data_IF_773468565062
#
_entry.id   IF_773468565062
#
_cell.length_a   1.000
_cell.length_b   1.000
_cell.length_c   1.000
_cell.angle_alpha   90.00
_cell.angle_beta   90.00
_cell.angle_gamma   90.00
#
_symmetry.space_group_name_H-M   'P 1'
#
loop_
_entity.id
_entity.type
_entity.pdbx_description
1 polymer ?
#
# COMPACT_ATOMS: atom_id res chain seq x y z
N UNK A 1 -9.07 -16.94 -43.86
CA UNK A 1 -9.72 -18.25 -44.27
C UNK A 1 -8.68 -18.75 -45.02
N UNK A 2 -7.71 -19.74 -45.01
CA UNK A 2 -6.74 -20.84 -45.68
C UNK A 2 -7.03 -22.36 -45.20
N UNK A 3 -7.85 -22.44 -45.95
CA UNK A 3 -7.49 -23.75 -47.20
C UNK A 3 -7.89 -25.27 -46.11
N UNK A 4 -8.26 -26.35 -46.02
CA UNK A 4 -9.00 -27.56 -45.31
C UNK A 4 -7.86 -28.23 -46.38
N UNK A 5 -8.40 -29.48 -45.20
CA UNK A 5 -7.12 -30.94 -45.78
C UNK A 5 -7.87 -31.84 -45.15
N UNK A 6 -8.16 -32.88 -45.87
CA UNK A 6 -9.46 -34.17 -45.41
C UNK A 6 -8.29 -35.44 -44.82
N UNK A 7 -9.49 -35.87 -44.41
CA UNK A 7 -9.44 -38.02 -44.11
C UNK A 7 -8.15 -38.44 -43.60
N UNK A 8 -8.40 -39.37 -42.90
CA UNK A 8 -8.54 -41.10 -42.74
C UNK A 8 -8.78 -41.58 -41.18
N UNK A 9 -9.81 -42.31 -41.68
CA UNK A 9 -9.64 -43.83 -40.43
C UNK A 9 -8.89 -44.60 -40.59
N UNK A 10 -8.78 -45.82 -39.58
CA UNK A 10 -8.96 -46.41 -38.35
C UNK A 10 -8.15 -47.75 -38.36
N UNK A 11 -7.94 -47.92 -37.26
CA UNK A 11 -7.57 -49.18 -36.58
C UNK A 11 -7.39 -50.01 -35.31
N UNK A 12 -8.43 -50.24 -34.69
CA UNK A 12 -8.34 -51.35 -33.46
C UNK A 12 -7.02 -52.08 -32.84
N UNK A 13 -7.50 -52.50 -31.34
CA UNK A 13 -6.75 -53.06 -30.74
C UNK A 13 -7.17 -53.39 -29.49
N UNK A 14 -7.71 -54.00 -28.71
CA UNK A 14 -8.21 -54.15 -27.47
C UNK A 14 -6.87 -55.41 -27.19
N UNK A 15 -7.19 -55.33 -25.14
CA UNK A 15 -6.58 -56.61 -24.18
C UNK A 15 -6.80 -56.30 -23.07
N UNK A 16 -7.66 -56.49 -22.28
CA UNK A 16 -7.63 -57.30 -21.40
C UNK A 16 -7.33 -57.25 -19.90
N UNK A 17 -8.72 -56.67 -18.79
CA UNK A 17 -8.25 -57.22 -17.69
C UNK A 17 -8.24 -58.64 -17.16
N UNK A 18 -7.36 -58.92 -16.44
CA UNK A 18 -7.16 -60.18 -15.80
C UNK A 18 -7.38 -59.64 -13.93
N UNK A 19 -8.35 -60.70 -13.25
CA UNK A 19 -8.63 -60.50 -12.03
C UNK A 19 -7.83 -62.20 -11.76
N UNK A 20 -7.56 -62.11 -10.14
CA UNK A 20 -7.21 -62.70 -9.40
C UNK A 20 -7.49 -62.81 -7.98
N UNK A 21 -8.42 -63.49 -7.06
CA UNK A 21 -7.94 -64.80 -6.42
C UNK A 21 -8.07 -64.26 -5.04
N UNK A 22 -8.96 -63.98 -4.18
CA UNK A 22 -9.26 -63.77 -2.68
C UNK A 22 -8.82 -65.03 -1.94
N UNK A 23 -7.91 -65.13 -0.98
CA UNK A 23 -7.19 -66.38 -0.63
C UNK A 23 -8.06 -67.10 0.83
N UNK A 24 -8.48 -68.16 1.30
CA UNK A 24 -9.00 -68.68 2.05
C UNK A 24 -9.32 -68.25 3.47
N UNK A 25 -10.44 -67.88 3.97
CA UNK A 25 -11.10 -67.86 5.47
C UNK A 25 -9.97 -68.82 6.20
N UNK A 26 -9.31 -68.28 7.25
CA UNK A 26 -9.08 -68.59 8.48
C UNK A 26 -9.86 -68.95 9.65
N UNK A 27 -9.84 -70.25 10.26
CA UNK A 27 -11.27 -70.16 11.10
C UNK A 27 -11.21 -69.43 12.59
N UNK A 28 -12.20 -68.48 12.20
CA UNK A 28 -11.87 -67.07 13.26
C UNK A 28 -12.43 -67.95 14.54
N UNK A 29 -11.22 -68.14 15.68
CA UNK A 29 -11.08 -68.25 17.10
C UNK A 29 -12.68 -66.97 17.65
N UNK A 30 -13.49 -67.59 18.10
CA UNK A 30 -14.57 -66.80 18.91
C UNK A 30 -13.74 -66.83 20.19
N UNK A 31 -14.03 -65.54 20.88
CA UNK A 31 -13.68 -65.29 22.48
C UNK A 31 -15.19 -65.00 22.90
N UNK A 32 -14.75 -65.64 24.30
CA UNK A 32 -16.11 -65.09 25.18
C UNK A 32 -14.92 -64.04 26.40
N UNK A 33 -16.02 -62.93 26.15
CA UNK A 33 -15.57 -61.77 27.47
C UNK A 33 -16.81 -61.92 28.27
N UNK A 34 -16.55 -61.32 29.74
CA UNK A 34 -17.31 -60.46 30.46
C UNK A 34 -17.60 -58.70 30.23
N UNK A 35 -18.77 -59.01 30.28
CA UNK A 35 -19.07 -57.53 30.29
C UNK A 35 -19.70 -56.98 31.22
N UNK A 36 -19.79 -55.59 31.17
CA UNK A 36 -20.43 -55.02 32.55
C UNK A 36 -20.55 -53.21 32.30
N UNK A 37 -22.00 -52.73 32.26
CA UNK A 37 -21.93 -51.42 31.98
C UNK A 37 -21.80 -51.19 30.04
N UNK A 38 -21.10 -51.93 29.46
CA UNK A 38 -20.95 -51.90 27.93
C UNK A 38 -20.99 -53.17 27.47
N UNK A 39 -22.65 -54.21 27.19
CA UNK A 39 -22.66 -55.54 26.66
C UNK A 39 -24.14 -55.03 26.03
N UNK A 40 -23.96 -56.03 24.89
CA UNK A 40 -24.73 -56.11 23.78
C UNK A 40 -25.95 -56.49 24.34
N UNK A 41 -27.04 -56.19 23.08
CA UNK A 41 -28.56 -56.15 23.56
C UNK A 41 -29.13 -57.54 23.73
N UNK A 42 -28.25 -58.57 22.95
CA UNK A 42 -28.43 -60.11 23.34
C UNK A 42 -27.23 -60.90 24.08
N UNK A 43 -26.73 -59.87 24.69
CA UNK A 43 -25.86 -60.35 26.53
C UNK A 43 -27.01 -61.37 27.00
N UNK A 44 -26.33 -62.65 27.65
CA UNK A 44 -26.76 -63.21 28.29
C UNK A 44 -25.68 -63.54 29.47
N UNK A 45 -26.40 -63.65 30.87
CA UNK A 45 -25.42 -63.69 32.25
C UNK A 45 -23.86 -62.81 31.97
N UNK A 46 -24.08 -61.49 31.55
CA UNK A 46 -23.15 -60.73 31.61
C UNK A 46 -21.97 -61.04 30.64
N UNK A 47 -21.86 -61.85 29.97
CA UNK A 47 -21.21 -62.11 28.94
C UNK A 47 -21.21 -61.98 27.53
N UNK A 48 -20.17 -61.26 26.45
CA UNK A 48 -20.39 -61.43 24.89
C UNK A 48 -19.21 -61.80 24.38
N UNK A 49 -19.25 -62.40 23.16
CA UNK A 49 -18.72 -63.25 21.74
C UNK A 49 -17.77 -62.20 20.99
N UNK A 50 -16.65 -62.27 20.87
CA UNK A 50 -16.01 -61.84 19.85
C UNK A 50 -15.13 -62.66 18.96
N UNK A 51 -15.03 -61.81 17.87
CA UNK A 51 -13.60 -62.60 16.97
C UNK A 51 -12.41 -61.74 17.06
N UNK A 52 -12.56 -59.83 18.19
CA UNK A 52 -11.21 -59.79 18.27
C UNK A 52 -10.86 -59.53 19.62
N UNK A 53 -10.92 -58.77 20.37
CA UNK A 53 -10.53 -58.58 22.25
C UNK A 53 -11.62 -58.53 23.00
N UNK A 54 -11.50 -59.06 24.34
CA UNK A 54 -11.44 -58.48 25.27
C UNK A 54 -11.13 -57.22 26.08
N UNK A 55 -11.83 -56.52 26.91
CA UNK A 55 -11.40 -55.23 27.13
C UNK A 55 -11.96 -54.74 28.30
N UNK A 56 -11.33 -53.98 29.11
CA UNK A 56 -11.62 -53.54 30.57
C UNK A 56 -10.85 -52.31 30.65
N UNK A 57 -11.67 -51.20 31.39
CA UNK A 57 -11.27 -49.80 30.93
C UNK A 57 -12.02 -48.91 32.24
N UNK A 58 -11.24 -48.50 32.70
CA UNK A 58 -11.70 -47.30 33.69
C UNK A 58 -11.70 -45.73 33.17
N UNK A 59 -12.65 -44.83 33.27
CA UNK A 59 -12.84 -43.49 33.19
C UNK A 59 -13.25 -42.99 34.08
N UNK A 60 -13.00 -41.39 34.16
CA UNK A 60 -13.06 -40.75 35.06
C UNK A 60 -14.73 -39.50 34.89
N UNK A 61 -15.80 -40.22 35.30
CA UNK A 61 -17.41 -39.51 35.35
C UNK A 61 -17.34 -38.78 36.59
N UNK A 62 -17.20 -37.30 36.42
CA UNK A 62 -17.75 -36.06 37.64
C UNK A 62 -17.29 -36.59 38.90
N UNK A 63 -15.79 -37.17 38.71
CA UNK A 63 -14.13 -37.41 39.54
C UNK A 63 -14.35 -38.59 40.04
N UNK A 64 -15.38 -39.67 39.86
CA UNK A 64 -15.37 -41.10 40.34
C UNK A 64 -14.78 -41.53 39.36
N UNK A 65 -14.05 -42.94 39.38
CA UNK A 65 -13.73 -43.90 38.89
C UNK A 65 -14.85 -44.74 38.32
N UNK A 66 -14.86 -45.13 37.28
CA UNK A 66 -16.19 -45.77 36.47
C UNK A 66 -15.65 -46.85 35.48
N UNK A 67 -15.51 -47.95 35.93
CA UNK A 67 -15.22 -49.33 35.45
C UNK A 67 -15.87 -49.58 34.31
N UNK A 68 -15.73 -49.85 33.43
CA UNK A 68 -16.59 -50.81 32.28
C UNK A 68 -15.38 -52.02 31.64
N UNK A 69 -16.71 -52.76 31.09
CA UNK A 69 -15.81 -54.40 30.68
C UNK A 69 -16.60 -54.58 29.14
N UNK A 70 -16.32 -54.98 28.19
CA UNK A 70 -16.81 -56.37 27.33
C UNK A 70 -16.04 -56.32 25.90
N UNK A 71 -16.46 -56.29 24.99
CA UNK A 71 -16.01 -57.01 23.37
C UNK A 71 -15.61 -56.44 22.64
N UNK A 72 -14.79 -55.87 21.90
CA UNK A 72 -14.01 -55.16 20.67
C UNK A 72 -13.68 -56.56 19.93
N UNK A 73 -14.75 -55.90 18.30
CA UNK A 73 -14.55 -56.92 16.86
C UNK A 73 -13.06 -56.39 16.57
N UNK A 74 -12.72 -57.58 15.41
CA UNK A 74 -11.18 -57.74 14.76
C UNK A 74 -11.19 -56.29 14.21
N UNK A 75 -12.35 -55.52 13.73
CA UNK A 75 -12.02 -54.46 12.94
C UNK A 75 -12.00 -53.05 13.77
N UNK A 76 -10.76 -52.29 13.46
CA UNK A 76 -10.60 -51.29 14.50
C UNK A 76 -10.50 -51.49 16.09
N UNK A 77 -10.28 -52.36 16.66
CA UNK A 77 -9.63 -52.82 17.78
C UNK A 77 -8.19 -52.74 18.08
N UNK A 78 -7.65 -52.60 17.16
CA UNK A 78 -6.08 -52.43 17.25
C UNK A 78 -5.81 -51.18 17.72
N UNK A 79 -6.68 -50.11 16.95
CA UNK A 79 -6.56 -48.64 17.31
C UNK A 79 -6.87 -48.50 18.67
N UNK A 80 -8.13 -49.04 19.58
CA UNK A 80 -8.51 -48.67 20.46
C UNK A 80 -7.76 -49.68 21.93
N UNK A 81 -7.49 -50.57 21.88
CA UNK A 81 -5.96 -51.15 22.13
C UNK A 81 -4.92 -50.47 22.39
N UNK A 82 -4.08 -50.15 21.24
CA UNK A 82 -3.37 -49.23 21.31
C UNK A 82 -3.20 -47.57 21.73
N UNK A 83 -4.69 -46.97 22.09
CA UNK A 83 -4.48 -45.50 22.07
C UNK A 83 -4.46 -45.78 23.74
N UNK A 84 -2.98 -45.77 24.37
CA UNK A 84 -3.04 -45.02 25.98
C UNK A 84 -2.61 -43.41 25.48
N UNK A 85 -3.38 -42.66 25.63
CA UNK A 85 -2.12 -41.05 25.79
C UNK A 85 -2.77 -40.01 25.09
N UNK A 86 -3.83 -39.78 24.36
CA UNK A 86 -4.20 -39.01 23.78
C UNK A 86 -5.54 -38.29 24.01
N UNK A 87 -6.32 -38.57 24.85
CA UNK A 87 -7.46 -37.92 25.28
C UNK A 87 -7.66 -36.88 26.01
N UNK A 88 -8.40 -35.50 26.13
CA UNK A 88 -8.69 -34.97 27.17
C UNK A 88 -9.30 -35.28 28.47
N UNK A 89 -10.10 -36.58 28.10
CA UNK A 89 -10.45 -37.29 29.82
C UNK A 89 -9.64 -38.39 30.15
N UNK A 90 -9.36 -38.60 31.54
CA UNK A 90 -8.70 -39.22 32.11
C UNK A 90 -9.28 -40.98 31.92
N UNK A 91 -8.47 -41.58 31.24
CA UNK A 91 -9.10 -42.98 30.67
C UNK A 91 -7.82 -44.07 30.20
N UNK A 92 -8.22 -44.96 30.82
CA UNK A 92 -7.05 -46.31 30.61
C UNK A 92 -7.83 -47.30 30.34
N UNK A 93 -7.57 -48.25 29.16
CA UNK A 93 -8.28 -49.19 28.36
C UNK A 93 -6.87 -50.25 27.98
N UNK A 94 -7.16 -51.11 28.52
CA UNK A 94 -6.60 -52.64 28.47
C UNK A 94 -7.63 -53.72 27.60
N UNK A 95 -6.51 -54.81 26.83
CA UNK A 95 -7.32 -55.58 26.21
C UNK A 95 -6.32 -56.98 26.14
N UNK A 96 -7.00 -57.99 26.25
CA UNK A 96 -6.87 -59.64 25.84
C UNK A 96 -7.51 -60.04 24.86
N UNK A 97 -6.47 -61.05 24.29
CA UNK A 97 -7.07 -62.12 23.62
C UNK A 97 -6.95 -63.70 23.93
N UNK A 98 -6.04 -64.05 24.94
CA UNK A 98 -5.28 -65.27 25.02
C UNK A 98 -6.00 -66.42 25.83
N UNK A 99 -7.27 -66.04 26.08
CA UNK A 99 -8.12 -66.97 26.71
C UNK A 99 -9.55 -66.73 26.98
N UNK A 100 -10.53 -67.66 26.73
CA UNK A 100 -11.50 -67.43 27.48
C UNK A 100 -12.07 -66.42 28.97
N UNK A 101 -12.62 -64.98 28.74
CA UNK A 101 -13.02 -64.08 30.01
C UNK A 101 -11.85 -63.43 30.18
N UNK A 102 -10.51 -63.06 29.86
CA UNK A 102 -9.35 -62.91 29.83
C UNK A 102 -9.35 -61.82 30.88
N UNK A 103 -10.52 -61.01 30.12
CA UNK A 103 -11.09 -59.34 30.94
C UNK A 103 -11.19 -59.54 32.16
N UNK A 104 -11.53 -60.41 33.05
CA UNK A 104 -11.32 -61.25 34.10
C UNK A 104 -10.15 -60.21 34.85
N UNK A 105 -9.20 -60.58 34.79
CA UNK A 105 -8.16 -60.43 35.35
C UNK A 105 -7.35 -58.97 34.93
N UNK A 106 -7.88 -58.28 33.82
CA UNK A 106 -7.05 -56.89 33.62
C UNK A 106 -7.54 -55.83 34.68
N UNK A 107 -6.78 -54.75 35.24
CA UNK A 107 -6.72 -53.88 36.17
C UNK A 107 -6.19 -52.58 35.24
N UNK A 108 -6.68 -52.04 34.80
CA UNK A 108 -6.35 -50.27 34.13
C UNK A 108 -6.55 -49.44 35.63
N UNK A 109 -5.18 -49.07 35.56
CA UNK A 109 -5.78 -47.51 36.93
C UNK A 109 -5.34 -46.64 36.01
N UNK A 110 -6.39 -45.50 36.27
CA UNK A 110 -5.94 -43.97 36.13
C UNK A 110 -5.03 -43.71 36.11
N UNK A 111 -3.97 -42.99 35.13
CA UNK A 111 -3.00 -42.11 35.13
C UNK A 111 -3.10 -41.54 36.15
N UNK A 112 -1.65 -41.01 36.73
CA UNK A 112 -1.69 -39.96 38.08
C UNK A 112 -2.37 -38.95 37.16
N UNK A 113 -2.27 -37.91 38.39
CA UNK A 113 -2.72 -36.55 38.05
C UNK A 113 -1.59 -35.87 38.00
N UNK A 114 -1.19 -35.58 36.55
CA UNK A 114 0.18 -34.58 36.75
C UNK A 114 -0.27 -32.92 36.93
N UNK A 115 0.28 -32.92 38.12
CA UNK A 115 0.04 -31.65 38.99
C UNK A 115 -0.15 -30.52 37.91
N UNK A 116 -0.43 -29.44 38.25
CA UNK A 116 -0.66 -28.08 36.68
C UNK A 116 0.95 -28.15 36.23
N UNK A 117 1.70 -28.47 35.66
CA UNK A 117 2.80 -28.03 35.65
C UNK A 117 3.11 -26.59 35.60
N UNK A 118 3.52 -26.32 36.91
CA UNK A 118 4.43 -24.91 37.45
C UNK A 118 5.10 -24.53 36.03
N UNK A 119 4.09 -23.55 35.67
CA UNK A 119 4.81 -22.98 34.31
C UNK A 119 5.93 -22.32 34.37
N UNK A 120 7.22 -22.68 34.56
CA UNK A 120 8.44 -22.02 34.72
C UNK A 120 8.26 -20.65 34.41
N UNK A 121 9.15 -19.79 35.37
CA UNK A 121 8.98 -18.68 35.54
C UNK A 121 9.86 -17.97 34.87
N UNK A 122 10.65 -18.64 34.50
CA UNK A 122 11.77 -18.77 33.49
C UNK A 122 11.14 -18.12 31.84
N UNK A 123 9.94 -18.61 31.53
CA UNK A 123 9.19 -18.12 30.28
C UNK A 123 8.83 -17.29 30.40
N UNK A 124 7.81 -17.07 31.35
CA UNK A 124 7.73 -15.72 31.60
C UNK A 124 8.76 -13.75 31.44
N UNK A 125 9.90 -14.57 32.10
CA UNK A 125 11.13 -13.82 32.04
C UNK A 125 11.84 -13.32 30.74
N UNK A 126 11.68 -14.70 30.29
CA UNK A 126 12.06 -14.49 28.67
C UNK A 126 10.92 -14.03 27.93
N UNK A 127 9.63 -14.07 27.62
CA UNK A 127 8.88 -13.50 26.83
C UNK A 127 9.04 -11.99 27.12
N UNK A 128 9.05 -11.67 28.70
CA UNK A 128 9.06 -10.45 28.97
C UNK A 128 10.64 -9.48 28.52
N UNK A 129 11.70 -10.13 28.78
CA UNK A 129 12.87 -9.59 27.77
C UNK A 129 12.88 -9.98 26.02
N UNK A 130 12.48 -10.36 25.82
CA UNK A 130 11.70 -10.54 24.36
C UNK A 130 10.52 -9.17 24.31
N UNK A 131 10.13 -8.60 24.43
CA UNK A 131 9.36 -7.84 24.61
C UNK A 131 9.73 -6.38 24.75
N UNK A 132 10.36 -6.42 25.95
CA UNK A 132 11.31 -5.29 26.52
C UNK A 132 12.24 -4.64 25.19
N UNK A 133 12.96 -5.74 24.85
CA UNK A 133 14.29 -5.52 23.80
C UNK A 133 13.54 -5.39 22.30
N UNK A 134 12.50 -6.20 21.72
CA UNK A 134 11.77 -5.41 20.56
C UNK A 134 10.82 -4.10 20.37
N UNK A 135 10.52 -3.51 22.11
CA UNK A 135 9.80 -2.28 22.01
C UNK A 135 10.88 -1.33 22.14
N UNK A 136 12.49 -1.17 22.94
CA UNK A 136 13.79 -0.89 22.94
C UNK A 136 14.15 -0.33 21.65
N UNK A 137 13.75 -1.83 20.74
CA UNK A 137 14.62 -1.56 19.37
C UNK A 137 13.66 -0.85 18.38
N UNK A 138 12.30 -0.79 18.71
CA UNK A 138 11.64 0.28 17.93
C UNK A 138 11.46 1.38 18.45
N UNK A 139 11.50 1.98 19.55
CA UNK A 139 11.89 3.23 20.07
C UNK A 139 13.25 3.64 19.74
N UNK A 140 14.10 2.89 19.58
CA UNK A 140 15.27 3.45 19.04
C UNK A 140 14.88 4.00 17.41
N UNK A 141 14.69 2.87 16.70
CA UNK A 141 14.48 2.97 15.73
C UNK A 141 13.33 4.43 15.42
N UNK A 142 12.49 4.47 16.09
CA UNK A 142 11.58 5.73 16.10
C UNK A 142 12.39 6.67 16.27
N UNK A 143 13.55 7.24 17.16
CA UNK A 143 14.06 8.21 17.87
C UNK A 143 15.11 8.62 16.71
N UNK A 144 15.37 7.33 16.02
CA UNK A 144 16.68 7.44 14.91
C UNK A 144 16.21 8.08 13.90
N UNK A 145 15.07 7.56 13.58
CA UNK A 145 14.28 8.52 12.39
C UNK A 145 13.70 9.75 12.62
N UNK A 146 13.20 10.43 13.86
CA UNK A 146 13.20 11.91 14.38
C UNK A 146 14.39 12.73 13.88
N UNK A 147 15.06 11.88 14.75
CA UNK A 147 16.44 11.98 15.05
C UNK A 147 16.82 12.68 13.39
N UNK A 148 17.03 11.52 12.91
CA UNK A 148 17.25 11.66 11.08
C UNK A 148 16.29 12.55 10.17
N UNK A 149 14.75 12.72 10.56
CA UNK A 149 13.57 13.86 10.25
C UNK A 149 14.09 15.06 10.50
N UNK A 150 14.70 15.61 11.92
CA UNK A 150 15.02 16.61 12.71
C UNK A 150 16.45 16.87 12.03
N UNK A 151 17.12 16.22 11.98
CA UNK A 151 18.94 16.58 11.17
C UNK A 151 18.50 16.86 9.89
N UNK A 152 17.76 16.15 9.07
CA UNK A 152 17.76 16.52 7.94
C UNK A 152 16.88 17.71 7.65
N UNK A 153 16.09 18.58 8.68
CA UNK A 153 15.58 19.55 8.75
C UNK A 153 16.57 20.51 9.03
N UNK A 154 17.42 20.22 9.96
CA UNK A 154 18.54 21.31 10.75
C UNK A 154 19.73 21.04 9.30
N UNK A 155 19.97 20.37 8.27
CA UNK A 155 20.55 19.87 7.63
C UNK A 155 19.81 20.18 6.15
N UNK A 156 19.11 20.72 6.11
CA UNK A 156 18.80 22.06 5.69
C UNK A 156 19.50 23.25 5.79
N UNK A 157 20.75 23.03 4.54
CA UNK A 157 22.19 23.51 4.80
C UNK A 157 21.41 25.37 5.21
N UNK A 158 21.41 25.77 5.99
CA UNK A 158 22.40 27.46 5.79
C UNK A 158 23.47 27.53 5.12
N UNK A 159 22.65 27.31 3.65
CA UNK A 159 23.88 27.22 2.45
C UNK A 159 24.73 28.40 2.49
N UNK A 160 26.23 28.36 3.29
CA UNK A 160 26.93 29.35 3.82
C UNK A 160 26.97 30.11 2.14
N UNK A 161 26.89 31.25 1.53
CA UNK A 161 27.31 32.21 0.71
C UNK A 161 28.87 32.02 0.38
N UNK A 162 29.47 30.97 -0.33
CA UNK A 162 30.81 30.56 -0.81
C UNK A 162 30.51 31.43 -1.92
N UNK A 163 31.33 32.94 -1.87
CA UNK A 163 32.18 33.48 -3.08
C UNK A 163 32.60 32.47 -3.87
N UNK A 164 31.71 32.18 -5.44
CA UNK A 164 32.34 32.23 -6.46
C UNK A 164 31.75 33.38 -7.31
N UNK A 165 32.46 34.26 -7.77
CA UNK A 165 31.82 35.54 -8.68
C UNK A 165 32.19 35.06 -9.91
N UNK A 166 30.76 34.75 -10.47
CA UNK A 166 30.78 35.17 -12.05
C UNK A 166 30.01 36.20 -12.27
N UNK A 167 30.17 37.49 -12.58
CA UNK A 167 29.78 38.71 -12.99
C UNK A 167 28.70 38.45 -13.30
N UNK A 168 27.45 38.63 -12.74
CA UNK A 168 25.93 39.84 -13.99
C UNK A 168 25.67 40.46 -13.01
N UNK A 169 26.02 41.87 -13.31
CA UNK A 169 25.56 43.12 -12.54
C UNK A 169 24.02 43.41 -12.48
N UNK A 170 23.69 43.04 -11.38
CA UNK A 170 22.24 43.55 -10.58
C UNK A 170 22.48 45.14 -10.14
N UNK A 171 21.69 46.19 -10.67
CA UNK A 171 21.79 47.18 -9.54
C UNK A 171 20.96 46.90 -8.06
N UNK A 172 21.67 47.40 -7.17
CA UNK A 172 20.66 46.93 -5.75
C UNK A 172 19.35 47.51 -5.64
N UNK A 173 18.21 46.87 -6.08
CA UNK A 173 17.10 47.10 -5.86
C UNK A 173 15.79 46.83 -6.47
N UNK A 174 15.99 45.74 -7.74
CA UNK A 174 15.06 45.17 -8.70
C UNK A 174 14.50 44.01 -8.30
N UNK A 175 13.38 43.91 -7.51
CA UNK A 175 13.19 42.90 -7.36
C UNK A 175 12.26 42.40 -8.37
N UNK A 176 12.31 40.86 -8.52
CA UNK A 176 11.56 39.92 -9.93
C UNK A 176 9.74 40.21 -10.00
N UNK A 177 9.10 40.63 -8.99
CA UNK A 177 8.33 41.25 -8.89
C UNK A 177 7.73 42.80 -9.38
N UNK A 178 9.28 43.77 -9.14
CA UNK A 178 8.79 45.35 -9.37
C UNK A 178 9.26 44.96 -11.24
N UNK A 179 10.14 44.15 -11.86
CA UNK A 179 10.30 43.90 -12.73
C UNK A 179 9.02 43.53 -14.01
N UNK A 180 8.46 42.57 -13.55
CA UNK A 180 7.14 41.90 -13.88
C UNK A 180 6.19 43.24 -13.72
N UNK A 181 5.83 43.93 -12.60
CA UNK A 181 4.96 44.99 -12.40
C UNK A 181 5.47 46.14 -13.55
N UNK A 182 6.64 46.77 -13.32
CA UNK A 182 6.84 47.70 -14.38
C UNK A 182 6.19 47.55 -15.99
N UNK A 183 6.89 45.83 -16.54
CA UNK A 183 6.84 45.52 -18.18
C UNK A 183 5.19 45.40 -17.81
N UNK A 184 3.91 44.97 -17.22
CA UNK A 184 3.20 45.00 -17.09
C UNK A 184 2.05 45.90 -17.47
N UNK A 185 3.09 47.40 -17.30
CA UNK A 185 2.29 49.24 -17.40
C UNK A 185 2.14 49.22 -19.00
N UNK A 186 2.73 48.26 -19.67
CA UNK A 186 3.18 48.52 -21.22
C UNK A 186 2.00 47.99 -21.59
N UNK A 187 1.35 46.96 -21.11
CA UNK A 187 -0.46 46.95 -21.39
C UNK A 187 -0.71 45.64 -22.87
N UNK A 188 0.42 44.45 -22.89
CA UNK A 188 -0.10 43.77 -24.27
C UNK A 188 -0.03 42.59 -23.52
N UNK A 189 0.23 41.95 -22.45
CA UNK A 189 0.04 40.82 -22.16
C UNK A 189 0.37 40.49 -20.54
N UNK A 190 0.45 39.20 -20.28
CA UNK A 190 0.88 38.55 -18.94
C UNK A 190 2.72 38.32 -18.73
N UNK A 191 3.17 38.77 -18.03
CA UNK A 191 4.76 38.43 -17.84
C UNK A 191 5.76 39.12 -18.21
N UNK A 192 7.17 39.19 -18.52
CA UNK A 192 7.61 39.72 -19.19
C UNK A 192 7.51 39.96 -20.60
N UNK A 193 8.51 41.31 -21.24
CA UNK A 193 8.41 41.54 -22.46
C UNK A 193 9.16 40.53 -23.02
N UNK A 194 8.51 40.10 -24.02
CA UNK A 194 9.31 39.03 -25.86
C UNK A 194 10.66 39.16 -25.63
N UNK A 195 11.34 40.33 -25.21
CA UNK A 195 12.83 40.29 -25.83
C UNK A 195 13.72 40.00 -24.72
N UNK A 196 13.05 40.41 -23.55
CA UNK A 196 13.36 39.64 -21.91
C UNK A 196 13.37 38.20 -21.81
N UNK A 197 12.26 38.21 -22.28
CA UNK A 197 11.88 36.46 -22.14
C UNK A 197 12.88 35.14 -22.72
N UNK A 198 13.79 35.92 -24.11
CA UNK A 198 14.75 34.73 -24.95
C UNK A 198 15.96 34.70 -24.17
N UNK A 199 16.12 35.51 -23.14
CA UNK A 199 17.54 35.26 -22.34
C UNK A 199 17.39 34.82 -21.12
N UNK A 200 16.26 34.18 -20.31
CA UNK A 200 16.06 34.04 -19.45
C UNK A 200 16.58 32.29 -19.03
N UNK A 201 16.40 31.38 -19.88
CA UNK A 201 16.59 30.27 -19.58
C UNK A 201 18.50 29.90 -19.22
N UNK A 202 19.51 30.43 -19.90
CA UNK A 202 20.43 30.91 -19.76
C UNK A 202 20.93 31.26 -18.68
N UNK A 203 19.62 31.78 -17.88
CA UNK A 203 20.49 32.25 -16.38
C UNK A 203 19.62 31.73 -15.01
N UNK A 204 19.28 30.85 -15.78
CA UNK A 204 18.32 29.88 -14.65
C UNK A 204 19.27 28.93 -14.24
N UNK A 205 19.39 28.86 -13.09
CA UNK A 205 20.33 27.85 -12.21
C UNK A 205 19.07 26.58 -11.69
N UNK A 206 19.14 25.24 -12.37
CA UNK A 206 18.25 24.20 -12.27
C UNK A 206 18.72 23.59 -10.77
N UNK A 207 18.23 23.63 -9.97
CA UNK A 207 18.11 23.00 -8.76
C UNK A 207 17.85 21.56 -8.17
N UNK A 208 16.62 21.60 -8.48
CA UNK A 208 15.95 20.48 -8.12
C UNK A 208 14.86 19.63 -8.52
N UNK A 209 14.72 18.62 -9.06
CA UNK A 209 13.56 18.19 -10.10
C UNK A 209 12.36 17.82 -8.61
N UNK A 210 11.14 19.02 -8.69
CA UNK A 210 9.95 18.84 -7.62
C UNK A 210 9.05 17.60 -8.25
N UNK A 211 8.65 17.66 -9.65
CA UNK A 211 7.48 16.32 -10.15
C UNK A 211 7.62 16.44 -11.22
N UNK A 212 7.13 15.81 -11.73
CA UNK A 212 6.71 15.28 -13.11
C UNK A 212 6.02 14.60 -13.92
N UNK A 213 4.94 15.36 -14.42
CA UNK A 213 3.92 15.26 -15.43
C UNK A 213 4.25 14.17 -16.65
N UNK A 214 3.14 14.63 -17.75
CA UNK A 214 2.69 13.58 -18.59
C UNK A 214 3.35 14.03 -19.79
N UNK A 215 3.95 15.77 -19.87
CA UNK A 215 4.32 16.60 -21.07
C UNK A 215 5.92 16.93 -20.94
N UNK A 216 6.49 16.77 -19.73
CA UNK A 216 7.42 16.72 -19.10
C UNK A 216 7.88 16.89 -17.83
N UNK A 217 9.36 17.88 -17.05
CA UNK A 217 9.56 17.73 -16.01
C UNK A 217 9.19 18.99 -15.28
N UNK A 218 9.06 19.13 -13.92
CA UNK A 218 9.20 20.34 -13.10
C UNK A 218 9.73 20.43 -12.05
N UNK A 219 11.11 21.38 -12.40
CA UNK A 219 11.98 21.76 -11.56
C UNK A 219 11.82 22.96 -10.58
N UNK A 220 12.62 23.07 -9.43
CA UNK A 220 12.74 24.11 -9.08
C UNK A 220 14.11 25.20 -9.38
N UNK A 221 13.66 25.92 -9.95
CA UNK A 221 15.84 26.65 -10.06
C UNK A 221 15.43 28.31 -9.64
N UNK A 222 16.25 28.64 -9.46
CA UNK A 222 16.92 29.76 -9.22
C UNK A 222 17.37 30.87 -10.07
N UNK A 223 16.45 32.44 -10.26
CA UNK A 223 16.47 33.47 -11.38
C UNK A 223 16.82 35.01 -10.16
N UNK A 224 18.24 35.29 -10.18
CA UNK A 224 18.79 36.57 -9.66
C UNK A 224 18.20 35.84 -8.68
N UNK A 225 18.52 35.06 -7.72
CA UNK A 225 18.46 34.65 -6.18
C UNK A 225 16.68 34.41 -5.97
N UNK A 226 15.95 34.11 -6.51
CA UNK A 226 14.16 33.96 -6.15
C UNK A 226 14.24 32.90 -6.73
N UNK A 227 13.25 32.29 -6.05
CA UNK A 227 12.63 31.10 -6.79
C UNK A 227 11.96 30.41 -7.42
N UNK A 228 12.25 29.92 -8.59
CA UNK A 228 11.11 29.83 -9.72
C UNK A 228 10.64 28.24 -10.20
N UNK A 229 9.43 28.40 -10.59
CA UNK A 229 9.10 26.83 -11.00
C UNK A 229 9.89 26.50 -12.50
N UNK A 230 10.23 25.59 -13.30
CA UNK A 230 10.37 25.53 -14.57
C UNK A 230 9.81 23.90 -14.96
N UNK A 231 8.99 24.84 -15.89
CA UNK A 231 8.10 23.11 -16.88
C UNK A 231 9.20 23.11 -17.83
N UNK A 232 9.84 22.00 -17.85
CA UNK A 232 10.77 21.41 -19.33
C UNK A 232 10.02 20.86 -20.09
N UNK A 233 9.78 21.07 -20.90
CA UNK A 233 8.99 19.79 -21.96
C UNK A 233 9.56 19.26 -23.03
N UNK A 234 9.49 18.27 -23.07
CA UNK A 234 10.26 17.43 -24.79
C UNK A 234 9.96 17.77 -25.81
N UNK A 235 10.87 18.06 -26.73
CA UNK A 235 10.71 18.83 -28.00
C UNK A 235 9.20 18.05 -28.61
N UNK A 236 9.22 16.83 -28.46
CA UNK A 236 8.04 16.19 -28.70
C UNK A 236 6.75 16.64 -28.71
N UNK A 237 6.91 17.76 -27.60
CA UNK A 237 5.57 17.90 -26.77
C UNK A 237 5.42 19.72 -27.18
N UNK A 238 5.99 20.06 -28.55
CA UNK A 238 5.69 21.63 -28.49
C UNK A 238 4.69 22.33 -28.55
N UNK A 239 3.57 21.40 -29.49
CA UNK A 239 2.44 21.97 -29.16
C UNK A 239 1.23 21.54 -27.83
N UNK A 240 2.13 21.34 -27.00
CA UNK A 240 1.63 21.12 -25.28
C UNK A 240 2.09 22.31 -24.82
N UNK A 241 3.40 22.80 -25.17
CA UNK A 241 4.54 24.14 -24.61
C UNK A 241 3.61 25.29 -25.18
N UNK A 242 3.49 24.97 -26.14
CA UNK A 242 3.01 26.39 -27.28
C UNK A 242 1.35 26.79 -26.62
N UNK A 243 0.35 25.82 -26.48
CA UNK A 243 -0.96 25.92 -25.97
C UNK A 243 -1.06 26.83 -24.56
N UNK A 244 -0.25 26.26 -23.63
CA UNK A 244 0.08 26.30 -22.36
C UNK A 244 0.45 28.22 -22.09
N UNK A 245 1.57 27.98 -22.94
CA UNK A 245 2.18 29.55 -23.02
C UNK A 245 1.35 30.32 -23.10
N UNK A 246 0.49 30.04 -24.33
CA UNK A 246 -0.39 31.13 -24.87
C UNK A 246 -1.66 31.34 -24.06
N UNK A 247 -2.28 30.51 -23.11
CA UNK A 247 -3.01 30.30 -21.98
C UNK A 247 -2.84 31.54 -21.41
N UNK A 248 -1.19 30.99 -20.43
CA UNK A 248 -0.46 31.88 -19.52
C UNK A 248 -0.26 33.19 -20.12
N UNK A 249 -0.26 33.52 -21.37
CA UNK A 249 -0.12 35.14 -21.94
C UNK A 249 -1.30 35.52 -22.33
N UNK A 250 -2.60 35.21 -22.23
CA UNK A 250 -3.84 35.61 -22.23
C UNK A 250 -3.64 37.13 -21.79
N UNK A 251 -4.24 38.10 -22.40
CA UNK A 251 -4.43 39.42 -21.73
C UNK A 251 -5.72 39.60 -20.33
N UNK A 252 -5.10 40.37 -19.37
CA UNK A 252 -5.55 40.22 -18.53
C UNK A 252 -5.88 38.87 -17.70
N UNK A 253 -5.06 37.91 -17.92
CA UNK A 253 -5.14 36.74 -17.16
C UNK A 253 -4.55 36.55 -15.79
N UNK A 254 -3.44 37.79 -15.47
CA UNK A 254 -2.70 37.65 -14.35
C UNK A 254 -4.17 37.82 -13.18
N UNK A 255 -3.85 37.08 -12.00
CA UNK A 255 -5.11 37.10 -10.72
C UNK A 255 -4.17 36.82 -9.73
N UNK A 256 -4.20 36.93 -8.65
CA UNK A 256 -3.64 36.43 -7.36
C UNK A 256 -4.05 34.94 -7.06
N UNK A 257 -4.69 34.45 -7.82
CA UNK A 257 -5.48 33.04 -7.37
C UNK A 257 -5.29 32.15 -8.95
N UNK A 258 -4.19 32.45 -10.01
CA UNK A 258 -3.71 32.04 -10.73
C UNK A 258 -2.33 32.38 -10.49
N UNK A 259 -1.43 30.74 -11.04
CA UNK A 259 -0.52 30.36 -10.95
C UNK A 259 0.53 31.91 -11.82
N UNK A 260 1.57 32.51 -11.29
CA UNK A 260 2.29 33.54 -11.67
C UNK A 260 2.82 33.35 -12.51
N UNK A 261 2.83 33.56 -13.92
CA UNK A 261 3.24 33.13 -15.48
C UNK A 261 4.73 34.12 -15.39
N UNK A 262 5.83 34.02 -15.81
CA UNK A 262 6.94 34.82 -15.74
C UNK A 262 7.00 34.63 -17.20
N UNK A 263 7.33 33.76 -17.79
CA UNK A 263 8.43 33.39 -19.13
C UNK A 263 8.12 32.66 -20.17
N UNK A 264 7.93 32.24 -20.82
CA UNK A 264 8.36 30.72 -21.97
C UNK A 264 9.80 31.41 -22.67
N UNK A 265 10.03 30.28 -22.52
CA UNK A 265 11.95 30.10 -23.38
C UNK A 265 12.27 29.01 -24.28
N UNK A 266 13.51 29.05 -24.74
CA UNK A 266 13.99 28.05 -25.42
C UNK A 266 15.27 27.77 -25.33
N UNK A 267 16.02 26.70 -24.72
CA UNK A 267 17.36 26.56 -24.29
C UNK A 267 17.84 25.59 -25.26
N UNK A 268 18.70 25.69 -25.89
CA UNK A 268 19.54 24.74 -26.71
C UNK A 268 20.43 24.44 -26.12
N UNK A 269 20.93 22.97 -25.73
CA UNK A 269 22.06 22.44 -25.20
C UNK A 269 23.06 21.75 -25.70
N UNK A 270 23.23 22.20 -27.59
CA UNK A 270 23.95 21.31 -28.40
C UNK A 270 23.12 20.34 -28.95
N UNK A 271 22.80 19.27 -28.45
CA UNK A 271 22.44 18.18 -29.08
C UNK A 271 20.56 17.74 -28.47
N UNK A 272 20.17 18.58 -27.97
CA UNK A 272 19.00 18.89 -27.87
C UNK A 272 17.99 20.29 -27.59
N UNK A 273 17.04 20.49 -27.54
CA UNK A 273 16.18 21.75 -27.65
C UNK A 273 15.55 21.55 -26.31
N UNK A 274 14.97 22.32 -25.27
CA UNK A 274 14.57 22.46 -23.98
C UNK A 274 13.41 23.28 -24.34
N UNK A 275 12.19 22.90 -24.00
CA UNK A 275 11.39 24.48 -23.99
C UNK A 275 10.50 24.50 -22.16
N UNK A 276 10.92 25.98 -22.25
CA UNK A 276 11.02 26.01 -20.63
C UNK A 276 9.58 27.26 -20.37
N UNK A 277 8.76 26.76 -19.33
CA UNK A 277 7.67 27.24 -18.95
C UNK A 277 8.09 27.64 -17.79
N UNK A 278 8.43 29.16 -17.22
CA UNK A 278 8.89 29.77 -16.22
C UNK A 278 7.90 30.55 -15.80
N UNK A 279 7.34 30.06 -14.19
CA UNK A 279 6.44 30.46 -13.57
C UNK A 279 7.04 30.14 -11.53
N UNK A 280 5.94 31.53 -11.15
CA UNK A 280 6.51 31.37 -9.68
C UNK A 280 6.67 30.04 -9.06
N UNK A 281 7.66 29.92 -8.21
CA UNK A 281 7.73 28.90 -7.08
C UNK A 281 6.88 28.65 -5.77
N UNK A 282 5.82 27.71 -5.21
CA UNK A 282 5.50 27.76 -4.41
C UNK A 282 6.16 26.80 -3.28
N UNK A 283 6.70 26.90 -2.19
CA UNK A 283 7.16 26.04 -1.32
C UNK A 283 6.16 24.96 -0.52
N UNK A 284 4.41 25.38 -0.07
CA UNK A 284 3.90 24.71 0.08
C UNK A 284 3.44 23.26 -0.78
N UNK A 285 3.90 23.19 -2.06
CA UNK A 285 3.49 22.97 -3.30
C UNK A 285 2.08 22.50 -3.70
N UNK A 286 1.59 21.62 -4.16
CA UNK A 286 0.27 21.47 -4.38
C UNK A 286 -0.55 21.29 -3.19
N UNK A 287 -2.03 21.50 -2.98
CA UNK A 287 -3.16 20.88 -2.36
C UNK A 287 -3.61 19.96 -2.04
N UNK A 288 -3.07 19.16 -2.90
CA UNK A 288 -2.99 17.24 -2.55
C UNK A 288 -1.90 17.09 -1.67
N UNK A 289 -0.94 17.80 -1.58
CA UNK A 289 0.63 17.37 -0.68
C UNK A 289 -0.02 18.24 0.55
N UNK A 290 -0.39 19.26 0.92
CA UNK A 290 0.00 20.36 1.74
C UNK A 290 -1.47 19.49 2.38
N UNK A 291 -2.83 18.95 2.41
CA UNK A 291 -3.75 18.06 2.71
C UNK A 291 -3.51 17.17 3.33
N UNK A 292 -2.28 16.15 2.93
CA UNK A 292 -1.57 14.74 3.74
C UNK A 292 -1.02 15.43 5.00
N UNK A 293 -0.04 16.41 4.55
CA UNK A 293 0.32 16.70 5.25
C UNK A 293 0.50 18.12 7.13
N UNK A 294 -0.84 18.30 6.48
CA UNK A 294 -1.74 19.33 7.44
C UNK A 294 -3.11 19.45 7.58
N UNK A 295 -3.75 19.05 9.06
CA UNK A 295 -4.98 19.49 9.01
C UNK A 295 -5.55 20.83 9.20
N UNK A 296 -6.73 21.13 9.07
CA UNK A 296 -7.16 22.54 8.88
C UNK A 296 -7.91 22.78 10.04
N UNK A 297 -8.14 23.76 10.50
CA UNK A 297 -9.25 24.43 11.13
C UNK A 297 -10.44 25.18 9.97
N UNK A 298 -11.32 25.14 10.26
CA UNK A 298 -12.77 25.99 9.45
C UNK A 298 -12.58 27.37 8.84
N UNK A 299 -11.20 28.34 9.45
CA UNK A 299 -10.38 29.63 8.82
C UNK A 299 -10.01 28.90 7.37
N UNK A 300 -8.86 28.15 7.64
CA UNK A 300 -8.19 27.80 6.80
C UNK A 300 -8.57 27.02 6.12
N UNK A 301 -9.62 26.43 5.83
CA UNK A 301 -10.52 25.51 5.28
C UNK A 301 -11.43 26.49 3.67
N UNK A 302 -11.58 27.36 4.63
CA UNK A 302 -12.51 28.66 3.97
C UNK A 302 -11.96 29.83 3.14
N UNK A 303 -10.46 29.90 3.63
CA UNK A 303 -9.35 30.48 2.93
C UNK A 303 -9.07 29.50 1.83
N UNK A 304 -8.48 28.48 1.87
CA UNK A 304 -8.15 27.62 0.63
C UNK A 304 -9.52 27.37 -0.90
N UNK A 305 -10.51 27.31 -0.14
CA UNK A 305 -11.65 26.84 -1.13
C UNK A 305 -12.17 28.21 -1.57
N UNK A 306 -12.28 29.58 -0.67
CA UNK A 306 -12.46 30.51 -1.28
C UNK A 306 -11.49 31.26 -2.51
N UNK A 307 -10.41 30.99 -1.90
CA UNK A 307 -9.26 31.75 -2.91
C UNK A 307 -9.30 30.81 -4.31
N UNK A 308 -9.41 29.52 -4.54
CA UNK A 308 -9.21 28.38 -4.87
C UNK A 308 -10.50 28.65 -6.24
N UNK A 309 -11.90 29.09 -5.90
CA UNK A 309 -12.95 29.35 -6.46
C UNK A 309 -12.75 30.55 -7.03
N UNK A 310 -12.08 31.50 -6.41
CA UNK A 310 -11.82 33.16 -7.07
C UNK A 310 -10.80 32.78 -8.18
N UNK A 311 -9.73 31.98 -8.35
CA UNK A 311 -9.08 31.85 -9.32
C UNK A 311 -10.15 31.09 -10.37
N UNK A 312 -10.31 30.29 -10.28
CA UNK A 312 -11.27 29.67 -11.16
C UNK A 312 -12.46 30.84 -11.45
N UNK A 313 -13.50 31.46 -10.87
CA UNK A 313 -14.30 32.38 -11.39
C UNK A 313 -13.71 33.20 -12.62
N UNK A 314 -12.00 33.51 -12.10
CA UNK A 314 -11.59 34.69 -13.04
C UNK A 314 -11.23 33.71 -13.59
N UNK A 315 -10.87 33.21 -14.21
CA UNK A 315 -11.06 31.79 -15.58
C UNK A 315 -12.23 31.62 -16.56
N UNK A 316 -13.17 32.18 -15.66
CA UNK A 316 -14.57 31.59 -16.60
C UNK A 316 -15.08 32.71 -16.81
N UNK A 317 -14.63 33.68 -16.03
CA UNK A 317 -15.57 35.29 -16.41
C UNK A 317 -14.78 36.30 -17.58
N UNK A 318 -15.28 36.62 -18.70
CA UNK A 318 -15.08 36.86 -20.12
C UNK A 318 -14.94 38.50 -19.56
N UNK A 319 -13.90 39.01 -19.95
CA UNK A 319 -13.51 40.47 -19.53
C UNK A 319 -13.81 41.40 -20.58
N UNK A 320 -14.57 42.01 -20.92
CA UNK A 320 -14.88 43.15 -21.85
C UNK A 320 -13.57 44.49 -22.23
N UNK A 321 -13.19 44.78 -23.24
CA UNK A 321 -12.16 45.88 -23.56
C UNK A 321 -11.83 45.68 -24.81
N UNK A 322 -10.93 46.58 -25.32
CA UNK A 322 -9.93 47.07 -26.43
C UNK A 322 -9.24 45.43 -26.58
N UNK A 323 -8.75 44.92 -25.73
CA UNK A 323 -8.05 43.64 -25.57
C UNK A 323 -8.96 43.08 -24.49
N UNK A 324 -10.08 42.58 -24.62
CA UNK A 324 -10.45 41.59 -23.96
C UNK A 324 -9.83 40.68 -23.17
N UNK A 325 -10.27 39.81 -21.94
CA UNK A 325 -10.02 38.24 -21.69
C UNK A 325 -11.15 37.31 -22.02
N UNK A 326 -11.28 36.26 -23.15
CA UNK A 326 -11.90 35.27 -23.30
C UNK A 326 -12.38 34.39 -21.92
N UNK A 327 -14.04 34.15 -21.95
CA UNK A 327 -13.83 32.89 -21.08
C UNK A 327 -12.77 31.61 -20.97
N UNK A 328 -12.34 31.20 -19.90
CA UNK A 328 -11.33 30.21 -19.91
C UNK A 328 -12.06 28.70 -19.22
N UNK A 329 -12.74 28.04 -19.61
CA UNK A 329 -12.17 26.35 -19.12
C UNK A 329 -11.21 25.69 -19.09
N UNK A 330 -10.71 25.13 -17.73
CA UNK A 330 -9.67 24.63 -16.84
C UNK A 330 -9.50 23.20 -17.57
N UNK A 331 -10.67 22.43 -17.44
CA UNK A 331 -10.97 21.26 -18.16
C UNK A 331 -9.93 19.82 -17.33
N UNK A 332 -8.85 20.20 -16.43
CA UNK A 332 -8.06 19.21 -15.66
C UNK A 332 -7.65 20.13 -13.95
N UNK A 333 -9.01 20.53 -13.59
CA UNK A 333 -9.42 20.72 -12.39
C UNK A 333 -9.13 19.53 -11.18
N UNK A 334 -7.75 19.76 -10.49
CA UNK A 334 -8.14 18.60 -9.15
C UNK A 334 -7.03 19.23 -8.38
N UNK A 335 -7.12 18.80 -7.19
CA UNK A 335 -6.08 19.12 -5.81
C UNK A 335 -4.66 18.96 -5.90
N UNK A 336 -4.11 18.34 -7.41
CA UNK A 336 -2.72 18.10 -8.25
C UNK A 336 -2.29 19.63 -8.39
N UNK A 337 -3.05 20.10 -9.29
CA UNK A 337 -3.23 21.10 -9.86
C UNK A 337 -3.66 22.71 -9.23
N UNK A 338 -3.64 22.50 -8.13
CA UNK A 338 -3.95 24.00 -7.53
C UNK A 338 -2.65 23.59 -6.42
N UNK A 339 -2.05 25.57 -6.47
CA UNK A 339 -0.72 25.60 -5.28
C UNK A 339 -1.32 25.92 -4.13
N UNK A 340 -0.27 25.51 -3.05
CA UNK A 340 -0.79 26.56 -1.87
C UNK A 340 0.36 27.73 -1.61
N UNK A 341 0.22 28.91 -1.03
CA UNK A 341 1.40 30.11 -1.32
C UNK A 341 1.45 29.69 0.20
N UNK A 342 2.71 30.72 0.23
CA UNK A 342 3.59 30.99 1.76
C UNK A 342 1.70 31.81 2.75
N UNK A 343 1.22 32.51 2.30
CA UNK A 343 0.16 33.34 3.20
C UNK A 343 -0.98 32.39 3.25
N UNK A 344 -1.47 30.92 2.79
CA UNK A 344 -2.18 30.12 3.12
C UNK A 344 -3.71 30.07 1.73
N UNK A 345 -3.46 31.35 0.82
CA UNK A 345 -3.88 31.08 -0.35
C UNK A 345 -3.93 30.18 -1.45
N UNK A 346 -4.52 29.82 -2.16
CA UNK A 346 -4.79 29.09 -3.40
C UNK A 346 -4.01 29.65 -4.58
N UNK A 347 -3.62 29.39 -5.61
CA UNK A 347 -3.21 29.21 -7.00
C UNK A 347 -3.58 28.22 -8.06
N UNK A 348 -4.23 28.86 -9.27
CA UNK A 348 -4.49 27.16 -9.98
C UNK A 348 -3.43 27.70 -10.73
N UNK A 349 -2.73 26.09 -11.23
CA UNK A 349 -2.14 26.09 -12.59
C UNK A 349 -2.43 25.07 -13.58
N UNK A 350 -1.23 24.71 -14.08
CA UNK A 350 -1.04 23.45 -15.53
C UNK A 350 -2.13 23.48 -16.21
N UNK A 351 -2.48 25.04 -16.96
CA UNK A 351 -3.46 24.95 -17.88
C UNK A 351 -3.21 24.57 -19.21
N UNK A 352 -2.71 23.25 -19.46
CA UNK A 352 -2.24 22.93 -20.93
C UNK A 352 -3.23 22.20 -21.64
N UNK A 353 -4.20 21.75 -20.71
CA UNK A 353 -5.79 21.28 -21.38
C UNK A 353 -6.86 22.41 -21.66
N UNK A 354 -6.47 23.61 -21.19
CA UNK A 354 -7.51 24.71 -21.17
C UNK A 354 -7.76 24.96 -22.90
N UNK A 355 -9.25 25.93 -22.61
CA UNK A 355 -10.46 26.04 -24.06
C UNK A 355 -10.55 27.36 -23.50
N UNK A 356 -10.23 28.30 -24.78
CA UNK A 356 -10.76 29.73 -24.94
C UNK A 356 -11.93 29.96 -25.61
N UNK A 357 -13.03 30.15 -25.01
CA UNK A 357 -14.77 30.55 -25.94
C UNK A 357 -14.13 31.80 -26.80
N UNK A 358 -14.33 31.44 -27.89
CA UNK A 358 -13.89 32.23 -29.25
C UNK A 358 -15.55 32.06 -29.89
N UNK A 359 -16.20 33.39 -29.92
CA UNK A 359 -17.48 33.86 -30.64
C UNK A 359 -17.17 33.54 -32.14
#
# INVERSE_FOLDING_TARGET
>A
MLLRASSKEAAESGKETSGSTAPALSSQRLLWCHCYHHCPEDSTNNTCRTDGYCFTMVEEEGGVPVQTAGCLGLVGSEFQCRESGNSRQRRSLECCTDQDYCNRDLHPTLPPLKPPLYVDGKIHHMALLISVTVCSIILGGIIFFCYFRYKRQESRPRYSIGLEQDETYIPPGESLKDLIEQSQSSGSGSGLPLLVQRTIAKQIQMVKQIGKGRYGEVWMGRWRGEKVAVKVFFTTEEASWFRETEIYQTVLMRHENILGFIAADIKGTGSWTQLYLITDYHENGSLYDYLKSTTLDNKAMLRLAYSSVSGLCHLHTEIFGTQGKPAIAHRDLKSKNILVKRNGTCCIADLGLAVKFIR
#
